data_IF_170400348225
#
_entry.id   IF_170400348225
#
_cell.length_a   1.000
_cell.length_b   1.000
_cell.length_c   1.000
_cell.angle_alpha   90.00
_cell.angle_beta   90.00
_cell.angle_gamma   90.00
#
_symmetry.space_group_name_H-M   'P 1'
#
loop_
_entity.id
_entity.type
_entity.pdbx_description
1 polymer ?
#
# COMPACT_ATOMS: atom_id res chain seq x y z
N UNK A 1 25.98 -2.82 -23.13
CA UNK A 1 24.93 -3.02 -21.62
C UNK A 1 25.23 -1.91 -21.08
N UNK A 2 24.17 -0.83 -21.26
CA UNK A 2 23.51 0.18 -20.84
C UNK A 2 22.49 0.11 -19.94
N UNK A 3 22.28 -0.06 -18.62
CA UNK A 3 21.24 -0.14 -17.64
C UNK A 3 20.67 1.22 -17.92
N UNK A 4 19.40 1.28 -18.01
CA UNK A 4 18.74 2.81 -18.36
C UNK A 4 17.68 2.57 -17.05
N UNK A 5 18.40 2.48 -15.95
CA UNK A 5 17.63 3.64 -14.74
C UNK A 5 16.65 3.95 -15.63
N UNK A 6 15.96 4.82 -15.15
CA UNK A 6 14.93 5.62 -15.69
C UNK A 6 14.92 6.28 -14.61
N UNK A 7 16.25 7.36 -13.87
CA UNK A 7 15.90 8.09 -12.57
C UNK A 7 14.61 9.55 -13.38
N UNK A 8 13.91 9.56 -12.37
CA UNK A 8 13.00 11.05 -12.74
C UNK A 8 13.94 12.32 -12.49
N UNK A 9 13.37 13.40 -13.39
CA UNK A 9 14.16 14.35 -13.63
C UNK A 9 14.52 14.57 -12.58
N UNK A 10 15.60 15.38 -12.50
CA UNK A 10 16.17 15.80 -11.41
C UNK A 10 16.51 17.71 -11.16
N UNK A 11 14.99 18.10 -10.56
CA UNK A 11 14.66 19.71 -10.83
C UNK A 11 14.04 20.05 -9.81
N UNK A 12 15.00 20.49 -8.79
CA UNK A 12 13.98 20.96 -7.38
C UNK A 12 12.74 20.02 -7.04
N UNK A 13 13.06 18.96 -6.56
CA UNK A 13 12.44 18.14 -5.47
C UNK A 13 12.21 17.45 -4.17
N UNK A 14 12.25 17.87 -3.45
CA UNK A 14 11.65 16.89 -2.47
C UNK A 14 10.40 16.00 -2.79
N UNK A 15 10.69 15.28 -3.65
CA UNK A 15 9.74 14.26 -4.51
C UNK A 15 9.03 13.19 -3.63
N UNK A 16 7.90 13.22 -3.74
CA UNK A 16 6.88 12.47 -2.68
C UNK A 16 7.30 11.00 -2.45
N UNK A 17 8.54 10.38 -3.04
CA UNK A 17 9.84 9.78 -2.96
C UNK A 17 10.59 9.40 -1.88
N UNK A 18 11.03 11.10 -1.72
CA UNK A 18 11.99 11.59 -0.63
C UNK A 18 11.21 11.11 1.15
N UNK A 19 10.18 11.70 1.17
CA UNK A 19 9.52 11.35 2.25
C UNK A 19 9.56 10.08 2.84
N UNK A 20 8.91 8.95 1.94
CA UNK A 20 9.21 7.80 2.13
C UNK A 20 10.47 7.50 2.71
N UNK A 21 11.96 7.68 2.05
CA UNK A 21 13.02 7.56 2.81
C UNK A 21 13.57 8.02 4.33
N UNK A 22 12.28 8.94 4.66
CA UNK A 22 12.77 9.94 5.81
C UNK A 22 12.07 8.94 7.16
N UNK A 23 12.88 8.65 8.53
CA UNK A 23 12.29 8.58 9.87
C UNK A 23 11.00 9.15 9.87
N UNK A 24 10.23 8.43 10.39
CA UNK A 24 8.65 9.63 11.08
C UNK A 24 9.25 10.73 11.92
N UNK A 25 10.10 10.50 12.78
CA UNK A 25 10.44 12.38 13.55
C UNK A 25 10.84 13.56 12.26
N UNK A 26 11.92 12.36 11.40
CA UNK A 26 12.31 13.58 10.75
C UNK A 26 11.65 14.38 9.39
N UNK A 27 10.48 13.06 8.80
CA UNK A 27 9.25 13.36 8.23
C UNK A 27 8.48 14.37 8.57
N UNK A 28 8.18 13.90 10.56
CA UNK A 28 7.17 15.32 11.00
C UNK A 28 8.21 16.64 10.86
N UNK A 29 8.93 16.88 11.30
CA UNK A 29 10.02 18.26 11.07
C UNK A 29 10.11 18.90 9.84
N UNK A 30 9.81 18.01 8.64
CA UNK A 30 10.08 18.00 7.21
C UNK A 30 8.53 18.98 6.84
N UNK A 31 7.52 18.53 7.40
CA UNK A 31 6.18 18.80 7.54
C UNK A 31 5.88 20.03 8.32
N UNK A 32 6.40 20.21 9.39
CA UNK A 32 5.97 21.62 9.90
C UNK A 32 6.84 23.06 9.12
N UNK A 33 7.71 22.69 8.19
CA UNK A 33 8.65 23.77 7.60
C UNK A 33 7.70 23.94 6.26
N UNK A 34 7.18 23.02 5.67
CA UNK A 34 6.39 23.25 4.98
C UNK A 34 5.34 24.18 4.51
N UNK A 35 4.62 25.11 3.44
CA UNK A 35 3.75 25.57 3.76
C UNK A 35 2.54 25.08 2.60
N UNK A 36 1.14 25.28 2.93
CA UNK A 36 0.39 24.49 3.04
C UNK A 36 -0.24 24.03 1.58
N UNK A 37 0.38 24.98 0.24
CA UNK A 37 -0.04 24.73 -0.93
C UNK A 37 1.08 23.55 -1.27
N UNK A 38 2.69 23.72 -0.25
CA UNK A 38 3.50 22.61 -0.69
C UNK A 38 2.92 21.27 -0.18
N UNK A 39 2.13 21.26 1.05
CA UNK A 39 1.57 19.98 1.69
C UNK A 39 0.69 19.38 0.56
N UNK A 40 0.28 20.16 0.33
CA UNK A 40 -1.62 19.91 -0.66
C UNK A 40 -0.63 18.81 -1.68
N UNK A 41 0.33 19.60 -2.29
CA UNK A 41 0.61 19.16 -3.45
C UNK A 41 1.44 17.79 -3.36
N UNK A 42 2.33 17.48 -2.28
CA UNK A 42 2.99 16.37 -1.75
C UNK A 42 2.09 15.44 -1.66
N UNK A 43 0.88 15.63 -1.08
CA UNK A 43 -0.36 14.58 -1.13
C UNK A 43 -0.95 14.33 -1.98
N UNK A 44 -1.34 14.98 -2.81
CA UNK A 44 -1.95 14.25 -4.16
C UNK A 44 -0.96 13.91 -5.05
N UNK A 45 0.44 14.19 -5.08
CA UNK A 45 1.44 13.22 -5.61
C UNK A 45 1.50 12.53 -4.75
N UNK A 46 1.46 11.89 -3.97
CA UNK A 46 1.29 10.40 -3.16
C UNK A 46 0.32 9.96 -3.33
N UNK A 47 -0.88 10.17 -3.46
CA UNK A 47 -2.61 9.91 -3.60
C UNK A 47 -2.12 9.41 -5.43
N UNK A 48 -1.59 9.93 -5.84
CA UNK A 48 -1.71 9.79 -7.31
C UNK A 48 -0.62 8.10 -7.18
N UNK A 49 0.54 8.35 -6.45
CA UNK A 49 1.57 7.11 -6.68
C UNK A 49 1.45 5.74 -6.00
N UNK A 50 0.05 6.04 -5.27
CA UNK A 50 -0.14 4.95 -4.41
C UNK A 50 -1.31 4.27 -5.79
N UNK A 51 -2.56 5.38 -6.06
CA UNK A 51 -2.93 4.34 -6.95
C UNK A 51 -2.53 3.71 -8.45
N UNK A 52 -1.16 4.44 -9.03
CA UNK A 52 -0.50 3.71 -9.81
C UNK A 52 -0.12 2.71 -9.47
N UNK A 53 0.23 2.68 -8.26
CA UNK A 53 1.12 0.96 -7.37
C UNK A 53 -0.09 -0.13 -7.39
N UNK A 54 -1.34 0.54 -6.74
CA UNK A 54 -2.30 -0.22 -7.33
C UNK A 54 -2.67 -0.60 -8.63
N UNK A 55 -2.90 0.15 -9.34
CA UNK A 55 -3.16 0.09 -10.77
C UNK A 55 -2.35 -1.22 -11.12
N UNK A 56 -0.60 -0.64 -10.95
CA UNK A 56 0.43 -2.46 -11.19
C UNK A 56 -0.14 -3.53 -10.57
N UNK A 57 -0.42 -3.65 -9.11
CA UNK A 57 -0.43 -5.03 -8.87
C UNK A 57 -1.92 -5.41 -9.37
N UNK A 58 -2.68 -4.51 -9.62
CA UNK A 58 -3.64 -5.66 -10.61
C UNK A 58 -3.51 -5.88 -11.93
N UNK A 59 -2.38 -5.34 -12.11
CA UNK A 59 -2.00 -5.66 -13.91
C UNK A 59 -1.30 -6.64 -13.83
N UNK A 60 -0.49 -7.22 -12.78
CA UNK A 60 0.46 -8.10 -12.53
C UNK A 60 -0.76 -9.46 -12.44
N UNK A 61 -1.34 -9.04 -11.25
CA UNK A 61 -2.49 -10.31 -10.58
C UNK A 61 -3.28 -10.94 -12.14
N UNK A 62 -3.91 -9.56 -12.91
CA UNK A 62 -4.25 -10.18 -14.47
C UNK A 62 -3.56 -11.05 -14.71
N UNK A 63 -2.54 -10.36 -15.50
CA UNK A 63 -1.10 -11.27 -15.81
C UNK A 63 -0.70 -12.76 -15.38
N UNK A 64 -0.65 -12.76 -14.24
CA UNK A 64 -0.96 -14.18 -13.42
C UNK A 64 -1.69 -15.49 -13.34
N UNK A 65 -3.19 -14.75 -13.36
CA UNK A 65 -4.94 -15.35 -13.90
C UNK A 65 -4.74 -16.12 -15.20
N UNK A 66 -4.12 -14.61 -16.00
CA UNK A 66 -3.90 -15.09 -17.81
C UNK A 66 -3.19 -16.29 -17.51
N UNK A 67 -2.22 -16.51 -17.32
CA UNK A 67 -0.93 -17.55 -17.11
C UNK A 67 -1.58 -18.72 -16.78
N UNK A 68 -2.29 -18.83 -15.76
CA UNK A 68 -3.12 -19.96 -15.11
C UNK A 68 -4.25 -20.58 -15.98
N UNK A 69 -4.83 -19.60 -16.96
CA UNK A 69 -5.81 -20.48 -17.70
C UNK A 69 -5.34 -20.72 -18.69
N UNK A 70 -4.19 -20.05 -19.40
CA UNK A 70 -3.71 -20.95 -20.43
C UNK A 70 -2.85 -22.11 -20.50
N UNK A 71 -2.47 -22.24 -19.06
CA UNK A 71 -1.94 -23.48 -18.95
C UNK A 71 -2.87 -24.90 -18.52
N UNK A 72 -4.45 -24.05 -18.05
CA UNK A 72 -5.62 -24.66 -17.84
C UNK A 72 -5.81 -25.71 -19.17
N UNK A 73 -6.04 -24.73 -19.80
CA UNK A 73 -6.14 -24.82 -21.58
C UNK A 73 -5.27 -25.80 -21.98
N UNK A 74 -4.08 -25.55 -22.15
CA UNK A 74 -3.34 -26.73 -22.71
C UNK A 74 -3.17 -27.46 -21.92
N UNK A 75 -3.21 -27.80 -20.66
CA UNK A 75 -3.73 -29.54 -20.00
C UNK A 75 -4.49 -30.32 -20.09
N UNK A 76 -5.61 -29.43 -20.96
CA UNK A 76 -7.27 -29.95 -21.31
C UNK A 76 -6.88 -30.24 -22.33
N UNK A 77 -6.13 -29.59 -23.34
CA UNK A 77 -5.69 -30.27 -25.10
C UNK A 77 -4.67 -31.49 -24.45
N UNK A 78 -4.38 -31.72 -23.81
CA UNK A 78 -3.05 -32.67 -24.01
C UNK A 78 -3.77 -34.55 -22.89
N UNK A 79 -4.97 -33.95 -22.39
CA UNK A 79 -5.74 -35.02 -21.67
C UNK A 79 -6.35 -36.00 -22.94
N UNK A 80 -5.94 -35.90 -24.04
CA UNK A 80 -6.46 -36.49 -25.03
C UNK A 80 -5.84 -37.49 -24.99
N UNK A 81 -4.52 -37.75 -24.73
CA UNK A 81 -3.36 -39.14 -24.46
C UNK A 81 -3.03 -39.12 -23.24
N UNK A 82 -3.16 -40.32 -22.25
CA UNK A 82 -2.44 -40.69 -21.48
C UNK A 82 -2.12 -39.86 -20.34
N UNK A 83 -2.75 -39.13 -19.43
CA UNK A 83 -2.46 -38.75 -18.00
C UNK A 83 -1.03 -38.90 -17.48
N UNK A 84 -0.12 -38.06 -16.78
CA UNK A 84 0.23 -37.99 -15.61
C UNK A 84 0.60 -36.42 -15.43
N UNK A 85 0.34 -36.21 -13.94
CA UNK A 85 0.46 -34.82 -13.38
C UNK A 85 0.13 -33.68 -14.19
N UNK A 86 -0.87 -33.32 -13.81
CA UNK A 86 -1.67 -32.03 -13.85
C UNK A 86 -0.72 -30.98 -12.85
N UNK A 87 0.11 -30.56 -13.10
CA UNK A 87 1.04 -29.82 -12.26
C UNK A 87 0.36 -28.51 -11.93
N UNK A 88 0.36 -28.39 -10.47
CA UNK A 88 0.18 -27.26 -9.75
C UNK A 88 0.11 -25.96 -10.20
N UNK A 89 -0.59 -25.29 -10.41
CA UNK A 89 -0.24 -23.73 -11.30
C UNK A 89 0.30 -23.21 -10.44
N UNK A 90 1.90 -22.52 -10.29
CA UNK A 90 2.72 -22.13 -9.24
C UNK A 90 3.29 -21.01 -10.14
N UNK A 91 2.53 -19.63 -9.56
CA UNK A 91 2.80 -18.26 -9.98
C UNK A 91 3.96 -18.29 -9.93
N UNK A 92 5.01 -17.25 -10.80
CA UNK A 92 6.38 -16.92 -11.01
C UNK A 92 6.50 -16.03 -10.00
N UNK A 93 7.35 -16.76 -9.08
CA UNK A 93 7.89 -15.36 -7.54
C UNK A 93 8.32 -14.57 -7.95
N UNK A 94 8.75 -13.96 -9.08
CA UNK A 94 9.11 -12.53 -9.56
C UNK A 94 7.84 -11.58 -9.32
N UNK A 95 6.67 -12.34 -9.98
CA UNK A 95 5.31 -11.09 -10.08
C UNK A 95 4.65 -11.52 -8.66
N UNK A 96 5.13 -12.30 -7.61
CA UNK A 96 4.65 -12.29 -6.52
C UNK A 96 5.02 -11.70 -5.43
N UNK A 97 6.77 -11.69 -5.62
CA UNK A 97 7.32 -10.40 -4.91
C UNK A 97 7.09 -9.08 -5.79
N UNK A 98 7.28 -8.60 -6.76
CA UNK A 98 6.85 -7.67 -7.20
C UNK A 98 5.30 -7.03 -6.41
N UNK A 99 4.42 -8.32 -6.48
CA UNK A 99 3.56 -7.61 -5.63
C UNK A 99 3.66 -7.52 -4.45
N UNK A 100 4.25 -8.28 -3.39
CA UNK A 100 4.70 -7.84 -1.82
C UNK A 100 5.53 -6.56 -1.89
N UNK A 101 6.77 -6.35 -2.90
CA UNK A 101 7.30 -5.15 -2.70
C UNK A 101 6.44 -3.79 -2.84
N UNK A 102 5.19 -3.82 -3.57
CA UNK A 102 4.62 -2.66 -3.94
C UNK A 102 3.80 -2.56 -3.05
N UNK A 103 3.31 -3.56 -2.43
CA UNK A 103 2.78 -3.51 -0.36
C UNK A 103 3.20 -2.61 0.23
N UNK A 104 4.53 -2.90 0.93
CA UNK A 104 5.30 -2.11 1.75
C UNK A 104 5.30 -1.08 1.08
N UNK A 105 5.60 -0.86 0.06
CA UNK A 105 5.51 0.88 -0.94
C UNK A 105 4.01 2.02 -0.29
N UNK A 106 3.29 0.82 -0.84
CA UNK A 106 2.06 2.13 -0.44
C UNK A 106 1.51 1.67 0.88
N UNK A 107 1.92 1.06 1.61
CA UNK A 107 1.19 0.97 3.42
C UNK A 107 2.14 2.21 3.48
N UNK A 108 3.34 2.25 3.29
CA UNK A 108 4.61 3.51 2.86
C UNK A 108 4.16 4.62 2.76
N UNK A 109 3.34 5.18 1.51
CA UNK A 109 3.09 6.32 1.00
C UNK A 109 1.76 6.43 1.57
N UNK A 110 0.78 5.74 2.43
CA UNK A 110 -0.29 5.68 2.83
C UNK A 110 0.01 6.41 4.30
N UNK A 111 0.60 6.00 4.85
CA UNK A 111 1.21 6.25 6.24
C UNK A 111 1.53 7.82 5.92
N UNK A 112 2.55 8.05 5.09
CA UNK A 112 3.00 9.57 4.94
C UNK A 112 1.49 10.04 4.36
N UNK A 113 0.86 9.72 3.70
CA UNK A 113 0.01 11.17 3.22
C UNK A 113 -1.22 11.20 4.47
N UNK A 114 -1.33 10.44 5.60
CA UNK A 114 -2.17 10.45 7.08
C UNK A 114 -1.03 12.05 7.77
N UNK A 115 0.08 11.79 7.33
CA UNK A 115 0.47 12.52 8.48
C UNK A 115 1.00 13.85 7.74
N UNK A 116 0.81 13.79 6.27
CA UNK A 116 0.72 15.26 5.28
C UNK A 116 -0.35 15.38 5.72
N UNK A 117 -2.22 14.76 5.86
CA UNK A 117 -3.41 15.37 5.85
C UNK A 117 -2.97 15.97 7.15
N UNK A 118 -2.68 15.21 8.50
CA UNK A 118 -2.73 16.43 9.42
C UNK A 118 -2.09 17.47 9.87
N UNK A 119 -0.88 17.55 9.07
CA UNK A 119 0.35 18.76 8.97
C UNK A 119 -1.34 19.77 7.83
N UNK A 120 -1.41 19.25 7.09
CA UNK A 120 -2.62 20.52 6.57
C UNK A 120 -4.01 20.98 7.84
N UNK A 121 -4.31 20.02 8.00
CA UNK A 121 -5.55 20.42 9.25
C UNK A 121 -4.55 21.18 10.33
N UNK A 122 -3.71 20.90 10.82
CA UNK A 122 -2.96 21.90 11.64
C UNK A 122 -2.67 23.56 10.88
N UNK A 123 -2.48 23.65 9.65
CA UNK A 123 -2.75 24.96 8.91
C UNK A 123 -3.33 25.26 8.62
N UNK A 124 -4.66 24.75 8.41
CA UNK A 124 -5.97 25.31 8.12
C UNK A 124 -6.55 25.74 9.59
N UNK A 125 -6.08 25.66 10.23
CA UNK A 125 -7.00 25.72 11.84
C UNK A 125 -8.20 25.07 12.03
N UNK A 126 -8.05 24.08 11.29
CA UNK A 126 -9.25 22.80 11.81
C UNK A 126 -9.12 21.72 12.70
N UNK A 127 -9.20 22.84 13.75
CA UNK A 127 -9.41 21.37 15.15
C UNK A 127 -9.38 20.11 14.49
N UNK A 128 -8.58 19.74 15.37
CA UNK A 128 -8.55 18.00 14.81
C UNK A 128 -9.90 17.29 15.61
N UNK A 129 -10.58 17.00 14.45
CA UNK A 129 -11.20 15.54 14.73
C UNK A 129 -10.39 14.86 15.69
N UNK A 130 -10.27 14.45 16.67
CA UNK A 130 -10.15 13.52 17.27
C UNK A 130 -10.19 11.88 16.88
N UNK A 131 -8.63 11.50 16.61
CA UNK A 131 -8.55 9.82 16.40
C UNK A 131 -9.90 9.40 16.76
N UNK A 132 -10.87 8.84 16.55
CA UNK A 132 -11.83 7.74 17.51
C UNK A 132 -11.21 6.49 16.99
N UNK A 133 -9.61 6.05 16.81
CA UNK A 133 -9.02 4.98 16.73
C UNK A 133 -8.24 4.81 18.01
N UNK A 134 -8.98 4.50 19.02
CA UNK A 134 -8.11 3.85 20.39
C UNK A 134 -8.91 3.85 21.54
N UNK A 135 -9.76 2.71 21.05
CA UNK A 135 -10.82 2.07 22.24
C UNK A 135 -10.12 0.55 22.17
N UNK A 136 -9.19 0.49 23.01
CA UNK A 136 -8.52 -0.94 23.22
C UNK A 136 -9.89 -1.50 23.94
N UNK A 137 -10.70 -1.91 23.42
CA UNK A 137 -11.06 -3.34 24.32
C UNK A 137 -10.51 -4.52 24.49
N UNK A 138 -9.46 -4.42 25.82
CA UNK A 138 -9.24 -5.34 26.55
C UNK A 138 -9.62 -4.54 28.33
N UNK A 139 -10.20 -5.11 28.62
CA UNK A 139 -10.65 -4.82 30.01
C UNK A 139 -11.18 -5.99 30.63
N UNK A 140 -10.66 -6.86 30.71
CA UNK A 140 -10.61 -8.09 31.56
C UNK A 140 -11.52 -7.85 33.23
N UNK A 141 -12.23 -8.45 33.89
CA UNK A 141 -12.73 -8.73 35.24
C UNK A 141 -12.74 -7.72 35.96
N UNK A 142 -13.99 -7.53 36.03
CA UNK A 142 -14.71 -8.57 37.80
C UNK A 142 -15.93 -7.54 38.33
N UNK A 143 -16.97 -8.77 39.22
CA UNK A 143 -17.66 -8.53 39.87
C UNK A 143 -18.67 -8.45 39.78
N UNK A 144 -19.61 -9.08 40.63
CA UNK A 144 -20.83 -8.89 40.83
C UNK A 144 -22.48 -8.22 40.13
N UNK A 145 -23.44 -8.90 39.65
CA UNK A 145 -24.63 -8.88 40.26
C UNK A 145 -25.28 -10.18 39.90
N UNK A 146 -26.37 -9.92 41.01
CA UNK A 146 -27.18 -11.44 41.68
C UNK A 146 -28.42 -11.12 40.38
N UNK A 147 -29.13 -12.09 39.95
CA UNK A 147 -30.10 -11.77 38.95
C UNK A 147 -30.79 -13.13 38.51
N UNK A 148 -31.07 -13.92 39.10
CA UNK A 148 -32.49 -14.78 38.51
C UNK A 148 -33.28 -14.62 37.75
N UNK A 149 -33.36 -15.13 36.52
CA UNK A 149 -34.95 -15.29 35.79
C UNK A 149 -35.29 -16.77 35.74
N UNK A 150 -36.38 -17.12 35.68
CA UNK A 150 -36.80 -18.41 35.97
C UNK A 150 -37.27 -19.36 34.56
#
# INVERSE_FOLDING_TARGET
>A
MTSSAIAPPAEFAISGTAFASVSPEALAKILDTLDLASLEQEHFRLERAIQQLVQSNKEIAEFIDQERQDMIEFQKSQQGQGSEAAGEFEPDPEFVLAIEENKVVIAKYERTCRDLMKAIQRKRGVAEVADRENVIEGGEQAGEDDGVFL
#
